data_IF_263762446011
#
_entry.id   IF_263762446011
#
_cell.length_a   1.000
_cell.length_b   1.000
_cell.length_c   1.000
_cell.angle_alpha   90.00
_cell.angle_beta   90.00
_cell.angle_gamma   90.00
#
_symmetry.space_group_name_H-M   'P 1'
#
loop_
_entity.id
_entity.type
_entity.pdbx_description
1 polymer ?
#
# COMPACT_ATOMS: atom_id res chain seq x y z
N UNK A 1 5.19 12.13 20.50
CA UNK A 1 4.77 11.44 19.10
C UNK A 1 6.55 11.19 19.44
N UNK A 2 7.33 9.79 19.01
CA UNK A 2 8.54 9.88 19.01
C UNK A 2 8.48 9.98 17.21
N UNK A 3 9.41 11.04 16.59
CA UNK A 3 9.81 11.79 15.59
C UNK A 3 9.98 10.71 14.69
N UNK A 4 10.77 9.27 14.90
CA UNK A 4 10.81 8.07 14.07
C UNK A 4 9.84 7.48 13.46
N UNK A 5 8.71 7.11 15.01
CA UNK A 5 7.09 6.55 14.70
C UNK A 5 6.51 7.34 13.26
N UNK A 6 7.00 9.08 13.17
CA UNK A 6 6.21 10.13 12.48
C UNK A 6 6.52 9.60 11.25
N UNK A 7 7.77 9.71 10.84
CA UNK A 7 8.70 9.50 9.53
C UNK A 7 8.35 8.25 8.90
N UNK A 8 8.72 7.15 9.79
CA UNK A 8 7.85 5.87 9.25
C UNK A 8 6.31 5.55 8.86
N UNK A 9 5.42 6.31 9.55
CA UNK A 9 4.56 6.62 9.09
C UNK A 9 4.38 7.15 7.45
N UNK A 10 4.86 8.65 7.49
CA UNK A 10 4.91 9.15 6.13
C UNK A 10 5.26 8.39 5.33
N UNK A 11 6.65 7.99 5.10
CA UNK A 11 7.23 7.13 4.20
C UNK A 11 6.54 5.71 4.02
N UNK A 12 5.50 5.07 4.88
CA UNK A 12 4.57 4.08 4.77
C UNK A 12 3.61 4.45 3.58
N UNK A 13 2.97 5.85 4.21
CA UNK A 13 2.29 6.65 3.56
C UNK A 13 2.33 7.36 2.34
N UNK A 14 3.43 7.70 1.57
CA UNK A 14 4.49 8.09 0.62
C UNK A 14 4.52 6.62 -0.16
N UNK A 15 4.50 5.71 0.12
CA UNK A 15 4.82 4.52 -0.71
C UNK A 15 3.21 3.77 -1.12
N UNK A 16 2.58 4.05 -0.33
CA UNK A 16 1.35 3.42 -0.64
C UNK A 16 0.03 4.00 -1.51
N UNK A 17 0.65 5.55 -1.96
CA UNK A 17 0.14 6.51 -2.47
C UNK A 17 0.78 6.31 -3.67
N UNK A 18 2.05 6.03 -3.63
CA UNK A 18 2.32 5.47 -5.21
C UNK A 18 2.18 4.39 -5.90
N UNK A 19 1.58 3.30 -5.00
CA UNK A 19 1.31 1.61 -5.15
C UNK A 19 -0.32 2.12 -5.85
N UNK A 20 -0.51 3.05 -4.84
CA UNK A 20 -2.78 3.16 -5.58
C UNK A 20 -2.40 3.95 -6.33
N UNK A 21 -1.42 5.08 -6.87
CA UNK A 21 -1.91 5.94 -8.33
C UNK A 21 -1.01 4.71 -9.72
N UNK A 22 -0.54 3.85 -9.27
CA UNK A 22 -0.13 2.82 -10.39
C UNK A 22 -0.92 1.91 -10.33
N UNK A 23 -1.82 1.44 -9.83
CA UNK A 23 -2.27 0.60 -9.85
C UNK A 23 -4.12 1.41 -10.73
N UNK A 24 -4.32 2.63 -10.34
CA UNK A 24 -5.63 3.31 -10.97
C UNK A 24 -5.26 3.31 -12.67
N UNK A 25 -4.10 3.57 -12.34
CA UNK A 25 -3.17 3.74 -13.62
C UNK A 25 -3.72 2.28 -15.21
N UNK A 26 -3.18 1.80 -14.37
CA UNK A 26 -3.34 0.30 -15.09
C UNK A 26 -4.22 -0.32 -15.09
N UNK A 27 -5.69 -0.40 -14.11
CA UNK A 27 -6.70 -0.72 -14.14
C UNK A 27 -7.50 0.37 -15.48
N UNK A 28 -7.15 1.49 -14.98
CA UNK A 28 -7.55 2.12 -16.25
C UNK A 28 -7.93 1.80 -17.77
N UNK A 29 -6.11 1.72 -17.72
CA UNK A 29 -5.41 0.84 -19.23
C UNK A 29 -6.07 -0.35 -19.48
N UNK A 30 -6.30 -1.36 -18.59
CA UNK A 30 -6.94 -2.52 -18.93
C UNK A 30 -7.97 -2.72 -19.43
N UNK A 31 -9.50 -1.36 -19.03
CA UNK A 31 -10.33 -1.18 -19.04
C UNK A 31 -10.40 -0.43 -20.72
N UNK A 32 -9.43 0.46 -21.07
CA UNK A 32 -9.64 0.40 -22.10
C UNK A 32 -8.81 -0.53 -23.48
N UNK A 33 -7.80 -1.07 -23.12
CA UNK A 33 -6.88 -2.14 -23.88
C UNK A 33 -8.02 -3.35 -24.11
N UNK A 34 -8.58 -4.19 -22.66
CA UNK A 34 -8.99 -5.41 -23.42
C UNK A 34 -10.39 -5.25 -21.84
N UNK A 35 -11.45 -4.43 -22.10
CA UNK A 35 -12.67 -4.68 -21.23
C UNK A 35 -12.87 -5.60 -21.02
N UNK A 36 -13.43 -6.86 -21.67
CA UNK A 36 -13.48 -8.18 -20.89
C UNK A 36 -13.13 -8.74 -20.15
N UNK A 37 -11.37 -8.81 -19.91
CA UNK A 37 -10.70 -9.77 -19.18
C UNK A 37 -10.38 -8.52 -18.18
N UNK A 38 -10.78 -6.71 -17.73
CA UNK A 38 -10.37 -5.89 -17.04
C UNK A 38 -10.47 -6.81 -15.84
N UNK A 39 -11.90 -7.26 -15.26
CA UNK A 39 -12.16 -7.60 -14.31
C UNK A 39 -11.63 -8.56 -13.50
N UNK A 40 -10.36 -9.16 -14.22
CA UNK A 40 -10.06 -10.08 -13.44
C UNK A 40 -8.13 -9.60 -13.41
N UNK A 41 -8.08 -8.41 -13.60
CA UNK A 41 -6.98 -7.36 -13.77
C UNK A 41 -6.32 -7.54 -12.22
N UNK A 42 -5.15 -7.89 -11.81
CA UNK A 42 -4.60 -7.76 -10.51
C UNK A 42 -3.68 -7.04 -10.42
N UNK A 43 -3.31 -6.54 -9.92
CA UNK A 43 -2.08 -5.27 -9.62
C UNK A 43 -0.95 -5.96 -8.75
N UNK A 44 -0.03 -6.15 -9.50
CA UNK A 44 1.30 -6.45 -8.66
C UNK A 44 2.43 -5.15 -8.09
N UNK A 45 2.22 -5.03 -6.99
CA UNK A 45 2.66 -3.73 -6.45
C UNK A 45 4.35 -3.45 -6.42
N UNK A 46 4.95 -5.04 -6.29
CA UNK A 46 6.31 -5.04 -6.30
C UNK A 46 6.94 -4.05 -5.17
N UNK A 47 7.53 -3.10 -6.19
CA UNK A 47 8.62 -1.95 -5.17
C UNK A 47 7.44 -1.16 -4.17
N UNK A 48 6.51 -0.69 -4.65
CA UNK A 48 5.47 0.11 -4.30
C UNK A 48 4.32 -0.50 -3.64
N UNK A 49 4.70 -1.82 -2.93
CA UNK A 49 4.19 -2.50 -2.01
C UNK A 49 4.28 -1.77 -0.45
N UNK A 50 3.54 -1.52 0.15
CA UNK A 50 3.74 -0.58 1.52
C UNK A 50 3.57 -1.75 2.88
N UNK A 51 3.47 -3.31 2.47
CA UNK A 51 3.24 -4.83 3.57
C UNK A 51 5.19 -4.35 4.04
N UNK A 52 6.13 -4.38 3.48
CA UNK A 52 7.31 -4.11 4.38
C UNK A 52 7.18 -3.10 5.97
N UNK A 53 6.32 -2.12 5.63
CA UNK A 53 5.96 -1.07 6.87
C UNK A 53 5.03 -1.41 7.42
N UNK A 54 4.84 -2.43 7.16
CA UNK A 54 3.65 -3.21 8.63
C UNK A 54 4.02 -3.08 9.40
N UNK A 55 3.92 -2.67 10.79
CA UNK A 55 4.60 -3.16 12.25
C UNK A 55 5.83 -2.08 12.78
N UNK A 56 6.63 -1.38 11.76
CA UNK A 56 7.61 -0.51 11.77
C UNK A 56 7.32 0.27 12.54
N UNK A 57 6.88 1.31 12.96
CA UNK A 57 6.60 1.88 13.95
C UNK A 57 6.34 1.79 15.35
N UNK A 58 6.07 0.26 15.58
CA UNK A 58 6.11 -0.46 17.06
C UNK A 58 4.93 0.33 17.48
N UNK A 59 3.74 0.45 17.38
CA UNK A 59 2.66 1.07 17.64
C UNK A 59 1.97 0.26 18.82
N UNK A 60 2.27 0.86 19.84
CA UNK A 60 1.16 0.20 21.38
C UNK A 60 0.10 -0.42 20.96
N UNK A 61 -0.72 0.06 20.09
CA UNK A 61 -2.16 -0.24 19.90
C UNK A 61 -2.32 -1.48 18.83
N UNK A 62 -1.11 -2.15 18.57
CA UNK A 62 -1.24 -3.72 17.85
C UNK A 62 -0.76 -4.14 18.85
N UNK A 63 -0.39 -4.02 20.17
CA UNK A 63 -0.03 -5.70 21.04
C UNK A 63 -1.31 -5.89 21.08
N UNK A 64 -1.84 -7.15 20.91
CA UNK A 64 -2.62 -7.54 21.64
C UNK A 64 -2.55 -7.42 22.71
N UNK A 65 -3.78 -7.27 23.84
CA UNK A 65 -3.73 -7.39 25.08
C UNK A 65 -4.17 -8.73 25.68
N UNK A 66 -2.47 -8.72 25.89
CA UNK A 66 -2.68 -10.79 26.46
C UNK A 66 -3.46 -10.30 27.44
N UNK A 67 -5.25 -11.13 27.75
CA UNK A 67 -5.76 -12.16 28.51
C UNK A 67 -5.23 -13.07 28.74
#
# INVERSE_FOLDING_TARGET
MDPQKRELRKLKRTVKRAGSKRRRRQFKRDLIENPEEAAFSEENFGRNSSAGFNGMDRDATRRRSDA
#
